data_IF_637834003128
#
_entry.id   IF_637834003128
#
_cell.length_a   1.000
_cell.length_b   1.000
_cell.length_c   1.000
_cell.angle_alpha   90.00
_cell.angle_beta   90.00
_cell.angle_gamma   90.00
#
_symmetry.space_group_name_H-M   'P 1'
#
loop_
_entity.id
_entity.type
_entity.pdbx_description
1 polymer ?
#
# COMPACT_ATOMS: atom_id res chain seq x y z
N UNK A 1 23.75 24.93 -11.53
CA UNK A 1 24.52 25.76 -12.68
C UNK A 1 25.71 25.89 -12.60
N UNK A 2 26.23 27.05 -11.24
CA UNK A 2 27.75 27.25 -10.79
C UNK A 2 28.30 26.34 -10.96
N UNK A 3 28.15 25.21 -10.01
CA UNK A 3 29.00 24.29 -10.01
C UNK A 3 29.82 23.74 -11.51
N UNK A 4 28.94 23.35 -12.50
CA UNK A 4 29.19 22.56 -13.63
C UNK A 4 30.33 23.64 -14.11
N UNK A 5 29.63 25.28 -14.31
CA UNK A 5 30.31 26.01 -14.63
C UNK A 5 31.77 26.37 -14.02
N UNK A 6 32.17 25.84 -13.08
CA UNK A 6 33.53 25.91 -11.92
C UNK A 6 33.94 24.96 -12.53
N UNK A 7 33.22 24.00 -13.05
CA UNK A 7 34.31 22.34 -13.43
C UNK A 7 34.58 22.62 -15.24
N UNK A 8 33.87 23.83 -16.01
CA UNK A 8 34.13 23.75 -17.56
C UNK A 8 34.87 25.11 -17.26
N UNK A 9 34.97 25.42 -16.47
CA UNK A 9 36.23 26.80 -16.54
C UNK A 9 37.23 26.50 -15.59
N UNK A 10 37.92 25.48 -15.34
CA UNK A 10 38.57 24.70 -14.53
C UNK A 10 39.04 25.21 -13.49
N UNK A 11 38.06 25.75 -12.77
CA UNK A 11 37.72 26.26 -10.81
C UNK A 11 38.31 25.43 -9.88
N UNK A 12 37.58 24.25 -10.54
CA UNK A 12 37.17 23.04 -9.56
C UNK A 12 37.72 21.96 -10.48
N UNK A 13 37.97 21.06 -10.49
CA UNK A 13 38.47 19.40 -10.65
C UNK A 13 36.94 18.67 -10.69
N UNK A 14 36.68 17.95 -11.84
CA UNK A 14 35.64 17.10 -11.99
C UNK A 14 35.88 16.04 -10.63
N UNK A 15 36.76 15.37 -10.26
CA UNK A 15 37.51 14.33 -9.31
C UNK A 15 36.85 14.62 -7.91
N UNK A 16 37.52 16.30 -7.63
CA UNK A 16 36.82 17.10 -6.71
C UNK A 16 35.28 17.18 -6.51
N UNK A 17 34.98 17.84 -6.76
CA UNK A 17 33.10 18.17 -7.28
C UNK A 17 32.59 16.58 -7.08
N UNK A 18 33.27 15.32 -8.02
CA UNK A 18 32.56 13.80 -7.63
C UNK A 18 32.73 13.70 -6.35
N UNK A 19 33.93 13.33 -5.50
CA UNK A 19 34.18 13.42 -4.99
C UNK A 19 33.21 14.03 -3.31
N UNK A 20 32.63 15.43 -3.15
CA UNK A 20 32.40 16.19 -2.54
C UNK A 20 30.92 15.75 -2.80
N UNK A 21 30.24 15.90 -3.92
CA UNK A 21 29.06 15.07 -4.31
C UNK A 21 28.40 14.02 -3.27
N UNK A 22 29.51 13.04 -3.33
CA UNK A 22 29.23 11.70 -3.29
C UNK A 22 29.40 11.56 -1.66
N UNK A 23 30.10 12.65 -0.86
CA UNK A 23 30.30 12.81 0.32
C UNK A 23 29.08 13.45 1.00
N UNK A 24 28.27 14.08 0.19
CA UNK A 24 26.95 15.01 0.66
C UNK A 24 26.10 14.20 0.75
N UNK A 25 25.97 13.00 -0.27
CA UNK A 25 25.02 12.25 -0.49
C UNK A 25 25.25 11.44 0.52
N UNK A 26 26.03 10.59 0.97
CA UNK A 26 26.64 9.67 2.08
C UNK A 26 26.08 10.22 3.40
N UNK A 27 26.40 11.74 3.72
CA UNK A 27 26.08 12.28 4.75
C UNK A 27 24.76 12.45 5.25
N UNK A 28 24.04 12.84 4.20
CA UNK A 28 22.06 12.98 3.73
C UNK A 28 21.70 11.80 4.17
N UNK A 29 22.09 10.17 3.85
CA UNK A 29 22.15 8.77 3.48
C UNK A 29 22.12 8.76 5.18
N UNK A 30 23.15 8.73 5.96
CA UNK A 30 23.39 9.06 6.94
C UNK A 30 22.72 9.30 7.95
N UNK A 31 22.17 10.34 7.52
CA UNK A 31 21.07 11.61 8.08
C UNK A 31 19.51 10.68 8.68
N UNK A 32 19.53 10.46 7.39
CA UNK A 32 18.17 9.80 7.07
C UNK A 32 18.16 8.39 8.05
N UNK A 33 18.85 7.58 7.89
CA UNK A 33 19.05 6.38 8.63
C UNK A 33 19.10 6.58 10.31
N UNK A 34 20.09 7.47 10.69
CA UNK A 34 19.84 7.85 12.23
C UNK A 34 18.91 8.66 12.35
N UNK A 35 17.66 9.73 11.77
CA UNK A 35 16.49 9.43 11.66
C UNK A 35 15.20 8.53 12.16
N UNK A 36 15.20 7.83 11.08
CA UNK A 36 14.74 6.33 11.32
C UNK A 36 14.57 5.52 12.31
N UNK A 37 16.00 5.22 12.22
CA UNK A 37 15.99 4.76 13.93
C UNK A 37 15.92 4.94 15.16
N UNK A 38 15.49 6.60 14.97
CA UNK A 38 15.29 7.36 16.40
C UNK A 38 13.71 6.97 16.64
N UNK A 39 13.02 6.97 15.15
CA UNK A 39 11.71 7.10 15.34
C UNK A 39 11.15 5.67 16.15
N UNK A 40 12.06 4.38 15.26
CA UNK A 40 11.61 3.22 15.31
C UNK A 40 11.96 2.74 16.77
N UNK A 41 13.44 3.23 17.49
CA UNK A 41 13.52 3.41 18.90
C UNK A 41 12.69 4.03 19.79
N UNK A 42 11.79 5.23 19.61
CA UNK A 42 11.13 5.66 20.41
C UNK A 42 9.22 4.78 20.50
N UNK A 43 9.35 4.35 19.43
CA UNK A 43 8.37 2.81 19.51
C UNK A 43 8.78 2.20 20.18
N UNK A 44 9.54 1.40 20.18
CA UNK A 44 10.20 0.50 21.56
C UNK A 44 9.97 0.53 22.47
N UNK A 45 10.13 1.82 23.07
CA UNK A 45 10.00 2.65 24.39
C UNK A 45 8.63 2.13 25.35
N UNK A 46 7.92 1.83 24.34
CA UNK A 46 5.98 2.33 24.82
C UNK A 46 5.71 0.80 24.91
N UNK A 47 6.72 -0.27 24.66
CA UNK A 47 6.53 -1.74 24.68
C UNK A 47 5.86 -2.06 26.31
N UNK A 48 4.18 -2.07 26.81
CA UNK A 48 3.86 -2.07 28.18
C UNK A 48 2.71 -1.29 27.91
N UNK A 49 1.92 -0.20 27.20
CA UNK A 49 1.23 0.58 27.05
C UNK A 49 -0.42 -0.96 26.44
N UNK A 50 -1.64 -0.18 26.84
CA UNK A 50 -2.34 -1.04 26.52
C UNK A 50 -2.19 -1.14 24.68
N UNK A 51 -3.02 -1.86 23.81
CA UNK A 51 -2.32 -1.88 22.65
C UNK A 51 -3.51 -1.23 22.19
N UNK A 52 -3.36 -0.29 20.97
CA UNK A 52 -4.25 0.58 20.32
C UNK A 52 -5.35 -0.05 20.08
N UNK A 53 -6.68 0.43 20.53
CA UNK A 53 -8.05 0.53 19.72
C UNK A 53 -8.07 0.35 18.15
N UNK A 54 -9.22 -0.57 17.90
CA UNK A 54 -9.16 -1.02 16.57
C UNK A 54 -9.69 0.52 15.40
N UNK A 55 -10.31 1.74 16.35
CA UNK A 55 -10.72 3.11 15.80
C UNK A 55 -8.93 3.73 16.01
N UNK A 56 -8.18 3.64 16.62
CA UNK A 56 -7.19 4.37 17.06
C UNK A 56 -6.32 4.03 15.83
N UNK A 57 -6.42 2.79 15.68
CA UNK A 57 -5.83 2.27 14.10
C UNK A 57 -6.01 3.33 12.75
N UNK A 58 -7.44 2.94 12.62
CA UNK A 58 -8.24 3.11 11.75
C UNK A 58 -7.68 4.69 11.15
N UNK A 59 -8.06 5.81 12.69
CA UNK A 59 -7.74 7.01 12.78
C UNK A 59 -6.57 7.14 12.36
N UNK A 60 -5.53 6.80 12.85
CA UNK A 60 -4.00 6.92 11.88
C UNK A 60 -3.69 6.27 10.83
N UNK A 61 -4.55 5.73 10.85
CA UNK A 61 -4.02 4.92 8.89
C UNK A 61 -4.77 6.00 7.90
N UNK A 62 -5.67 6.40 8.16
CA UNK A 62 -6.75 7.58 7.35
C UNK A 62 -5.76 8.52 7.76
N UNK A 63 -5.01 8.98 8.48
CA UNK A 63 -4.10 10.36 8.58
C UNK A 63 -3.24 10.20 7.74
N UNK A 64 -2.53 8.99 7.89
CA UNK A 64 -1.46 8.51 6.68
C UNK A 64 -1.93 8.23 5.31
N UNK A 65 -3.09 7.75 5.22
CA UNK A 65 -3.67 7.75 3.98
C UNK A 65 -3.93 9.69 3.41
N UNK A 66 -4.11 10.51 4.19
CA UNK A 66 -4.36 11.79 3.63
C UNK A 66 -2.65 12.73 3.36
N UNK A 67 -1.99 11.88 3.45
CA UNK A 67 -0.87 12.34 2.99
C UNK A 67 -0.04 12.56 1.92
N UNK A 68 0.17 13.43 1.10
CA UNK A 68 0.61 14.05 -0.40
C UNK A 68 1.76 12.36 -0.68
N UNK A 69 1.33 11.73 -2.27
CA UNK A 69 1.79 11.03 -2.51
C UNK A 69 1.55 9.34 -2.24
N UNK A 70 0.05 9.45 -1.50
CA UNK A 70 -0.21 8.25 -0.68
C UNK A 70 -0.81 7.19 -1.84
N UNK A 71 -0.32 6.90 -2.93
CA UNK A 71 -1.20 6.20 -4.06
C UNK A 71 -0.86 4.75 -4.05
N UNK A 72 0.08 4.51 -3.02
CA UNK A 72 0.41 2.94 -2.85
C UNK A 72 0.24 2.47 -1.88
N UNK A 73 -0.22 3.00 -0.81
CA UNK A 73 -0.98 3.32 0.78
C UNK A 73 -2.20 2.28 1.16
N UNK A 74 -3.44 2.20 -0.32
CA UNK A 74 -4.39 1.34 -0.38
C UNK A 74 -4.16 0.02 -1.07
N UNK A 75 -2.92 -0.25 -1.41
CA UNK A 75 -2.44 -1.21 -1.80
C UNK A 75 -2.05 -2.05 -0.23
N UNK A 76 -0.76 -1.22 0.24
CA UNK A 76 -0.38 -1.82 1.55
C UNK A 76 -1.38 -2.33 2.65
N UNK A 77 -2.32 -1.09 2.66
CA UNK A 77 -3.81 -1.40 3.75
C UNK A 77 -4.65 -2.73 4.11
N UNK A 78 -5.28 -3.67 2.63
CA UNK A 78 -5.21 -4.68 2.11
C UNK A 78 -4.07 -5.77 2.09
N UNK A 79 -3.18 -5.18 1.76
CA UNK A 79 -2.23 -6.47 1.64
C UNK A 79 -1.56 -6.68 3.26
N UNK A 80 -1.46 -5.83 4.13
CA UNK A 80 -1.23 -6.07 5.69
C UNK A 80 -2.26 -6.70 6.13
N UNK A 81 -3.81 -6.96 5.74
CA UNK A 81 -4.82 -7.31 6.42
C UNK A 81 -4.96 -8.82 5.85
N UNK A 82 -4.71 -9.22 4.75
CA UNK A 82 -4.32 -10.16 4.06
C UNK A 82 -3.01 -11.07 5.02
N UNK A 83 -1.98 -10.02 4.85
CA UNK A 83 -0.92 -10.40 5.49
C UNK A 83 -0.73 -11.16 7.47
N UNK A 84 -1.90 -10.60 8.09
CA UNK A 84 -1.81 -10.33 9.46
C UNK A 84 -3.30 -11.47 9.72
N UNK A 85 -3.74 -11.58 8.67
CA UNK A 85 -4.77 -12.95 9.02
C UNK A 85 -4.43 -14.40 7.97
N UNK A 86 -3.36 -14.86 7.41
CA UNK A 86 -2.70 -15.74 6.63
C UNK A 86 -3.45 -16.83 6.96
N UNK A 87 -3.06 -16.93 8.33
CA UNK A 87 -3.41 -18.45 9.41
C UNK A 87 -4.75 -18.65 9.52
N UNK A 88 -5.69 -17.73 9.00
CA UNK A 88 -6.78 -18.42 9.16
C UNK A 88 -7.78 -17.91 8.25
N UNK A 89 -7.06 -17.42 6.80
CA UNK A 89 -8.05 -17.67 5.96
C UNK A 89 -7.97 -18.53 4.78
N UNK A 90 -6.54 -19.14 5.15
CA UNK A 90 -6.19 -20.62 4.23
C UNK A 90 -6.09 -19.29 2.50
N UNK A 91 -6.30 -18.29 2.52
CA UNK A 91 -5.20 -17.78 1.48
C UNK A 91 -3.71 -16.65 1.70
N UNK A 92 -3.59 -16.29 0.84
CA UNK A 92 -2.61 -15.54 0.56
C UNK A 92 -2.19 -14.96 -0.36
N UNK A 93 -1.48 -13.86 -0.10
CA UNK A 93 -1.40 -12.58 -1.02
C UNK A 93 -0.01 -12.96 -2.85
N UNK A 94 -0.15 -13.12 -3.74
CA UNK A 94 0.73 -13.42 -4.58
C UNK A 94 1.71 -11.95 -4.79
N UNK A 95 3.16 -12.08 -4.59
CA UNK A 95 3.88 -11.27 -4.10
C UNK A 95 4.05 -9.68 -4.90
N UNK A 96 3.63 -8.99 -3.89
CA UNK A 96 3.47 -7.03 -4.55
C UNK A 96 4.40 -6.90 -5.49
N UNK A 97 4.16 -6.76 -6.73
CA UNK A 97 5.24 -6.32 -7.43
C UNK A 97 5.72 -5.01 -7.15
N UNK A 98 6.92 -4.80 -7.18
CA UNK A 98 7.51 -3.27 -7.13
C UNK A 98 6.85 -2.38 -8.42
N UNK A 99 6.27 -1.58 -8.03
CA UNK A 99 5.50 -0.69 -9.58
C UNK A 99 6.49 0.00 -9.97
N UNK A 100 7.33 -0.52 -10.97
CA UNK A 100 7.99 -0.13 -11.75
C UNK A 100 8.20 -1.10 -13.36
N UNK A 101 7.54 -0.81 -14.16
CA UNK A 101 7.44 -1.46 -15.23
C UNK A 101 6.43 -2.68 -14.81
N UNK A 102 5.42 -2.79 -15.46
CA UNK A 102 4.73 -3.27 -16.65
C UNK A 102 3.56 -3.18 -16.80
N UNK A 103 2.68 -2.22 -16.92
CA UNK A 103 1.25 -2.09 -17.94
C UNK A 103 1.02 -2.99 -18.96
N UNK A 104 2.00 -4.10 -19.51
CA UNK A 104 2.07 -4.54 -21.17
C UNK A 104 3.04 -5.66 -21.12
N UNK A 105 3.10 -6.18 -19.75
CA UNK A 105 4.53 -7.28 -19.90
C UNK A 105 4.40 -8.57 -18.62
N UNK A 106 3.77 -8.21 -17.50
CA UNK A 106 3.32 -9.22 -16.88
C UNK A 106 2.52 -9.87 -16.75
N UNK A 107 1.33 -9.48 -17.37
CA UNK A 107 -0.54 -10.16 -17.12
C UNK A 107 -0.48 -10.31 -15.86
N UNK A 108 -0.89 -9.33 -15.16
CA UNK A 108 -1.87 -9.32 -13.58
C UNK A 108 -3.28 -9.01 -14.28
N UNK A 109 -3.89 -9.42 -13.17
CA UNK A 109 -5.81 -9.21 -13.04
C UNK A 109 -5.67 -8.03 -12.08
N UNK A 110 -5.22 -7.36 -10.95
CA UNK A 110 -4.97 -6.70 -10.43
C UNK A 110 -3.85 -5.93 -9.92
N UNK A 111 -3.91 -5.12 -8.85
CA UNK A 111 -3.03 -4.40 -7.52
C UNK A 111 -2.54 -4.68 -6.61
N UNK A 112 -3.60 -5.86 -6.46
CA UNK A 112 -3.78 -7.52 -5.46
C UNK A 112 -4.01 -8.63 -6.08
N UNK A 113 -3.88 -9.51 -5.94
CA UNK A 113 -3.98 -10.99 -6.58
C UNK A 113 -3.95 -11.89 -5.15
N UNK A 114 -4.91 -12.52 -4.75
CA UNK A 114 -5.18 -13.59 -4.18
C UNK A 114 -5.29 -14.94 -4.33
N UNK A 115 -4.82 -15.98 -3.94
CA UNK A 115 -4.71 -17.61 -4.02
C UNK A 115 -5.14 -17.96 -2.98
N UNK A 116 -5.73 -19.22 -3.10
CA UNK A 116 -6.11 -20.35 -1.94
C UNK A 116 -4.77 -20.96 -1.67
N UNK A 117 -4.31 -21.23 -0.35
CA UNK A 117 -3.50 -21.48 0.04
C UNK A 117 -3.01 -23.23 -0.65
N UNK A 118 -1.95 -23.57 -0.97
CA UNK A 118 -1.53 -24.86 -2.50
C UNK A 118 -2.22 -25.00 -3.49
N UNK A 119 -2.71 -23.40 -3.90
CA UNK A 119 -3.16 -23.13 -5.77
C UNK A 119 -2.22 -21.97 -5.90
N UNK A 120 -2.02 -21.80 -7.19
CA UNK A 120 -1.35 -20.52 -7.56
C UNK A 120 -2.57 -19.92 -8.22
N UNK A 121 -3.96 -20.32 -8.12
CA UNK A 121 -5.14 -20.11 -9.14
C UNK A 121 -5.31 -18.32 -8.59
N UNK A 122 -5.47 -17.27 -8.96
CA UNK A 122 -6.16 -16.03 -8.56
C UNK A 122 -7.34 -15.96 -8.56
N UNK A 123 -7.93 -16.36 -7.07
CA UNK A 123 -9.40 -16.59 -7.01
C UNK A 123 -9.94 -15.26 -6.57
N UNK A 124 -9.26 -13.80 -5.89
CA UNK A 124 -9.67 -12.94 -5.46
C UNK A 124 -8.87 -11.68 -6.39
N UNK A 125 -8.78 -10.78 -6.74
CA UNK A 125 -8.26 -9.58 -7.88
C UNK A 125 -8.53 -8.40 -6.97
N UNK A 126 -7.67 -7.56 -6.56
CA UNK A 126 -8.19 -6.13 -6.38
C UNK A 126 -7.73 -5.23 -6.95
N UNK A 127 -8.06 -4.10 -7.33
CA UNK A 127 -8.41 -3.06 -8.41
C UNK A 127 -7.96 -1.95 -7.33
N UNK A 128 -7.33 -0.80 -7.31
CA UNK A 128 -7.05 0.45 -5.94
C UNK A 128 -7.37 1.12 -7.27
N UNK A 129 -7.96 2.37 -6.78
CA UNK A 129 -8.43 3.58 -7.43
C UNK A 129 -8.57 4.82 -6.22
N UNK A 130 -7.66 6.02 -6.54
CA UNK A 130 -7.22 7.10 -5.76
C UNK A 130 -8.45 7.91 -6.19
N UNK A 131 -9.75 7.64 -7.16
CA UNK A 131 -10.93 8.11 -8.29
C UNK A 131 -11.61 7.84 -7.66
N UNK A 132 -13.28 8.19 -8.28
CA UNK A 132 -14.29 7.05 -8.40
C UNK A 132 -14.10 6.42 -9.44
N UNK A 133 -14.63 5.74 -9.00
CA UNK A 133 -14.88 4.08 -9.90
C UNK A 133 -15.83 4.85 -10.94
N UNK A 134 -15.95 4.35 -12.26
CA UNK A 134 -16.50 4.44 -13.46
C UNK A 134 -17.42 3.54 -14.25
N UNK A 135 -18.10 3.36 -14.98
CA UNK A 135 -18.11 2.17 -16.04
C UNK A 135 -17.59 1.81 -16.23
N UNK A 136 -16.60 2.96 -17.01
CA UNK A 136 -15.19 2.02 -17.74
C UNK A 136 -14.49 1.28 -17.42
N UNK A 137 -14.32 1.46 -16.19
CA UNK A 137 -13.61 0.56 -15.24
C UNK A 137 -13.48 -0.83 -14.80
N UNK A 138 -15.22 -0.74 -15.02
CA UNK A 138 -15.97 -2.27 -14.65
C UNK A 138 -15.66 -2.75 -16.04
N UNK A 139 -16.11 -2.31 -17.15
CA UNK A 139 -16.38 -3.00 -18.46
C UNK A 139 -14.54 -3.66 -18.75
N UNK A 140 -13.64 -2.69 -17.96
CA UNK A 140 -12.40 -2.94 -18.47
C UNK A 140 -11.83 -3.91 -17.24
N UNK A 141 -12.87 -4.40 -16.09
CA UNK A 141 -12.16 -5.52 -15.53
C UNK A 141 -12.75 -6.66 -16.12
N UNK A 142 -14.24 -6.50 -16.36
CA UNK A 142 -14.95 -7.50 -17.03
C UNK A 142 -14.47 -8.06 -18.22
N UNK A 143 -13.59 -7.30 -18.69
CA UNK A 143 -12.38 -7.72 -20.27
C UNK A 143 -11.14 -8.71 -19.89
N UNK A 144 -10.81 -7.88 -18.32
CA UNK A 144 -9.81 -8.78 -17.50
C UNK A 144 -10.22 -9.94 -16.97
N UNK A 145 -10.84 -10.38 -16.83
CA UNK A 145 -11.75 -11.44 -15.99
C UNK A 145 -11.83 -12.81 -17.02
N UNK A 146 -12.59 -11.80 -18.35
CA UNK A 146 -12.84 -12.61 -19.41
C UNK A 146 -11.42 -13.29 -19.93
N UNK A 147 -10.80 -12.48 -20.11
CA UNK A 147 -8.81 -13.45 -20.55
C UNK A 147 -8.42 -14.07 -19.17
N UNK A 148 -8.95 -14.38 -17.88
CA UNK A 148 -7.67 -14.67 -17.09
C UNK A 148 -8.17 -16.64 -17.31
N UNK A 149 -6.94 -17.46 -17.18
CA UNK A 149 -7.12 -18.10 -17.47
C UNK A 149 -7.37 -19.42 -16.49
N UNK A 150 -8.12 -18.94 -15.22
CA UNK A 150 -8.66 -19.71 -14.13
C UNK A 150 -10.00 -18.63 -14.02
N UNK A 151 -10.74 -19.16 -13.35
CA UNK A 151 -12.11 -18.36 -13.05
C UNK A 151 -11.66 -17.61 -12.01
N UNK A 152 -11.85 -16.25 -11.66
CA UNK A 152 -12.29 -15.37 -10.59
C UNK A 152 -13.12 -15.68 -9.60
N UNK A 153 -13.12 -15.32 -8.47
CA UNK A 153 -14.38 -15.99 -7.56
C UNK A 153 -15.00 -14.14 -7.77
N UNK A 154 -13.83 -13.21 -7.00
CA UNK A 154 -14.02 -11.79 -6.73
C UNK A 154 -13.11 -11.08 -7.40
N UNK A 155 -13.62 -9.66 -8.22
CA UNK A 155 -12.80 -8.77 -8.39
C UNK A 155 -13.23 -7.18 -7.52
N UNK A 156 -12.61 -7.22 -7.46
CA UNK A 156 -12.88 -6.17 -5.86
C UNK A 156 -12.38 -4.95 -6.39
N UNK A 157 -12.82 -3.55 -6.86
CA UNK A 157 -12.54 -2.09 -6.55
C UNK A 157 -12.41 -1.91 -5.13
N UNK A 158 -11.02 -0.87 -5.10
CA UNK A 158 -11.15 -0.63 -3.41
C UNK A 158 -10.87 1.10 -3.98
N UNK A 159 -11.81 1.96 -3.28
CA UNK A 159 -11.63 3.43 -3.92
C UNK A 159 -11.61 4.08 -2.22
N UNK A 160 -10.81 5.30 -2.49
CA UNK A 160 -10.79 6.44 -0.99
C UNK A 160 -11.73 7.67 -1.40
N UNK A 161 -12.36 7.12 -2.69
CA UNK A 161 -13.29 8.51 -2.79
C UNK A 161 -14.73 7.87 -2.89
N UNK A 162 -15.94 8.61 -3.16
CA UNK A 162 -17.65 8.81 -3.15
C UNK A 162 -17.72 7.24 -4.27
N UNK A 163 -18.62 6.52 -3.43
CA UNK A 163 -18.66 5.35 -4.81
C UNK A 163 -20.30 5.50 -5.10
N UNK A 164 -20.42 5.74 -6.29
CA UNK A 164 -21.75 6.22 -7.28
C UNK A 164 -22.23 4.81 -6.63
N UNK A 165 -24.02 5.08 -6.56
CA UNK A 165 -24.78 4.10 -6.29
C UNK A 165 -25.24 2.81 -7.71
N UNK A 166 -24.96 4.01 -8.69
CA UNK A 166 -25.37 2.85 -10.30
C UNK A 166 -24.13 2.51 -10.45
N UNK A 167 -23.27 2.66 -10.56
CA UNK A 167 -21.95 1.95 -10.28
C UNK A 167 -21.71 0.93 -10.07
N UNK A 168 -22.27 0.75 -8.60
CA UNK A 168 -22.19 -0.96 -8.16
C UNK A 168 -23.89 -1.59 -8.34
N UNK A 169 -24.27 -0.70 -9.04
CA UNK A 169 -25.74 -1.84 -9.52
C UNK A 169 -25.06 -2.16 -11.18
N UNK A 170 -24.43 -1.18 -11.77
CA UNK A 170 -24.26 -1.71 -12.99
C UNK A 170 -23.04 -2.69 -12.87
N UNK A 171 -22.01 -2.98 -11.75
CA UNK A 171 -21.00 -4.16 -11.55
C UNK A 171 -22.10 -5.26 -11.35
N UNK A 172 -23.12 -5.37 -10.53
CA UNK A 172 -23.80 -6.25 -10.09
C UNK A 172 -24.33 -7.01 -11.02
N UNK A 173 -24.78 -6.84 -12.26
CA UNK A 173 -25.05 -7.42 -13.29
C UNK A 173 -24.69 -8.03 -14.07
N UNK A 174 -22.85 -7.99 -13.75
CA UNK A 174 -22.18 -8.84 -14.18
C UNK A 174 -21.79 -10.27 -13.37
N UNK A 175 -22.45 -10.30 -12.50
CA UNK A 175 -21.95 -11.81 -11.46
C UNK A 175 -22.66 -13.16 -12.48
N UNK A 176 -23.73 -12.99 -13.31
CA UNK A 176 -24.23 -13.75 -14.08
C UNK A 176 -23.59 -13.81 -15.47
N UNK A 177 -22.99 -13.16 -15.94
CA UNK A 177 -22.42 -13.02 -17.26
C UNK A 177 -21.02 -13.40 -17.54
N UNK A 178 -20.36 -13.37 -16.36
CA UNK A 178 -18.93 -13.80 -15.49
C UNK A 178 -19.31 -15.15 -15.30
N UNK A 179 -20.14 -15.36 -15.42
CA UNK A 179 -20.04 -17.07 -14.66
C UNK A 179 -19.99 -17.40 -13.54
N UNK A 180 -20.31 -16.25 -12.52
CA UNK A 180 -20.49 -16.15 -11.27
C UNK A 180 -19.61 -15.19 -10.21
N UNK A 181 -18.55 -14.48 -11.14
CA UNK A 181 -17.64 -13.70 -10.52
C UNK A 181 -18.09 -12.50 -9.70
N UNK A 182 -18.03 -12.33 -8.72
CA UNK A 182 -18.30 -10.86 -7.75
C UNK A 182 -17.92 -9.57 -8.26
N UNK A 183 -18.52 -8.79 -8.43
CA UNK A 183 -17.78 -7.41 -9.36
C UNK A 183 -18.40 -6.64 -7.86
N UNK A 184 -17.01 -6.01 -7.21
CA UNK A 184 -18.44 -5.06 -5.72
C UNK A 184 -16.62 -4.14 -5.79
N UNK A 185 -17.48 -2.67 -5.45
CA UNK A 185 -16.61 -1.18 -4.95
C UNK A 185 -17.01 -0.99 -3.58
N UNK A 186 -15.72 -1.05 -2.86
CA UNK A 186 -15.71 -1.29 -1.41
C UNK A 186 -14.49 0.35 -0.87
N UNK A 187 -14.77 0.60 0.10
CA UNK A 187 -14.25 1.90 0.48
C UNK A 187 -13.33 1.51 1.43
N UNK A 188 -12.03 2.17 1.18
CA UNK A 188 -10.65 2.01 1.67
C UNK A 188 -10.79 1.28 3.10
N UNK A 189 -11.08 2.59 3.79
CA UNK A 189 -11.30 2.81 5.07
C UNK A 189 -12.38 2.04 5.95
N UNK A 190 -13.37 1.69 5.02
CA UNK A 190 -14.16 1.02 5.37
C UNK A 190 -13.99 -0.42 5.86
N UNK A 191 -13.64 -1.16 4.56
CA UNK A 191 -12.66 -2.36 4.55
C UNK A 191 -11.69 -2.04 5.65
N UNK A 192 -10.71 -1.50 5.98
CA UNK A 192 -10.29 -1.45 7.08
C UNK A 192 -10.99 -1.79 8.28
N UNK A 193 -11.60 -0.36 8.53
CA UNK A 193 -12.04 -1.02 10.04
C UNK A 193 -13.09 -1.70 10.34
N UNK A 194 -13.66 -2.67 9.23
CA UNK A 194 -14.86 -4.08 9.00
C UNK A 194 -13.57 -5.03 9.41
N UNK A 195 -12.22 -5.12 8.74
CA UNK A 195 -11.95 -6.03 8.83
C UNK A 195 -11.41 -5.95 10.55
N UNK A 196 -10.95 -4.82 11.11
CA UNK A 196 -10.09 -4.87 12.20
C UNK A 196 -10.95 -5.17 13.63
N UNK A 197 -12.28 -4.73 12.96
CA UNK A 197 -13.67 -4.93 14.32
C UNK A 197 -13.52 -6.62 13.86
N UNK A 198 -13.81 -7.48 12.83
CA UNK A 198 -13.78 -8.91 12.63
C UNK A 198 -12.94 -9.53 13.60
N UNK A 199 -11.49 -8.95 12.99
CA UNK A 199 -10.15 -9.72 13.18
C UNK A 199 -9.83 -8.71 14.59
N UNK A 200 -10.50 -8.17 15.77
CA UNK A 200 -9.94 -7.24 16.83
C UNK A 200 -9.01 -8.49 17.37
N UNK A 201 -8.41 -9.14 17.75
CA UNK A 201 -7.51 -9.99 18.46
C UNK A 201 -6.32 -9.79 17.55
N UNK A 202 -5.98 -9.80 16.68
CA UNK A 202 -5.03 -9.70 15.47
C UNK A 202 -4.55 -8.00 14.86
N UNK A 203 -5.44 -7.13 15.64
CA UNK A 203 -5.27 -5.79 15.35
C UNK A 203 -3.73 -5.29 15.59
N UNK A 204 -3.00 -5.72 16.25
CA UNK A 204 -2.00 -5.16 16.71
C UNK A 204 -0.83 -6.18 15.38
N UNK A 205 -1.10 -6.81 15.45
CA UNK A 205 -0.33 -7.97 13.97
C UNK A 205 -0.74 -7.64 12.58
N UNK A 206 -1.77 -6.58 12.23
CA UNK A 206 -2.32 -5.69 11.13
C UNK A 206 -1.51 -4.78 11.44
N UNK A 207 -1.06 -3.87 12.37
CA UNK A 207 -0.38 -2.94 12.13
C UNK A 207 1.13 -2.51 12.29
N UNK A 208 1.34 -3.61 12.81
CA UNK A 208 3.04 -4.37 12.42
C UNK A 208 3.14 -4.99 10.88
N UNK A 209 2.14 -5.65 10.65
CA UNK A 209 2.52 -6.10 9.03
C UNK A 209 2.43 -4.81 8.38
N UNK A 210 1.18 -4.01 8.81
CA UNK A 210 1.18 -2.45 7.53
C UNK A 210 2.85 -1.26 7.69
N UNK A 211 2.70 -1.88 9.37
CA UNK A 211 4.53 -0.62 9.34
C UNK A 211 6.02 -1.54 8.60
N UNK A 212 5.67 -3.18 8.57
CA UNK A 212 6.62 -3.72 8.02
C UNK A 212 6.56 -3.02 6.13
N UNK A 213 5.57 -3.09 5.68
CA UNK A 213 5.21 -3.07 4.46
C UNK A 213 5.78 -1.83 4.23
N UNK A 214 5.11 -0.69 5.03
CA UNK A 214 5.27 1.06 4.21
C UNK A 214 6.88 0.80 4.73
N UNK A 215 7.79 0.35 5.32
CA UNK A 215 9.50 0.90 5.35
C UNK A 215 9.86 0.08 4.43
N UNK A 216 9.41 -1.38 4.34
CA UNK A 216 10.09 -2.25 2.97
C UNK A 216 10.15 -1.28 1.25
N UNK A 217 9.30 -0.75 1.23
CA UNK A 217 8.47 -0.33 -0.33
C UNK A 217 9.81 1.14 -0.63
N UNK A 218 10.36 0.94 -1.62
CA UNK A 218 11.36 1.66 -2.22
C UNK A 218 10.94 2.73 -2.16
N UNK A 219 11.75 4.25 -2.15
CA UNK A 219 11.29 4.96 -1.90
C UNK A 219 10.51 5.91 -2.87
N UNK A 220 10.90 5.12 -4.33
CA UNK A 220 9.72 5.46 -5.28
C UNK A 220 8.58 5.85 -5.23
N UNK A 221 8.07 4.15 -4.72
CA UNK A 221 6.87 4.06 -4.35
C UNK A 221 5.92 4.21 -3.19
N UNK A 222 6.75 4.67 -2.16
CA UNK A 222 6.84 5.22 -0.37
C UNK A 222 7.88 5.76 -0.09
N UNK A 223 8.04 6.94 -0.07
CA UNK A 223 8.85 8.43 0.17
C UNK A 223 8.74 8.12 1.62
N UNK A 224 10.51 8.59 1.97
CA UNK A 224 10.82 8.57 3.28
C UNK A 224 10.09 9.27 4.05
N UNK A 225 9.80 10.71 3.11
CA UNK A 225 8.93 11.64 4.68
C UNK A 225 7.68 11.13 4.57
N UNK A 226 7.17 10.29 4.14
CA UNK A 226 5.23 9.32 3.96
C UNK A 226 5.87 8.32 5.20
N UNK A 227 7.24 7.50 4.91
CA UNK A 227 7.37 6.68 6.02
C UNK A 227 7.53 7.78 7.39
N UNK A 228 8.85 8.65 7.32
CA UNK A 228 8.75 8.90 8.90
C UNK A 228 6.75 9.48 9.41
N UNK A 229 6.64 9.98 8.48
CA UNK A 229 4.79 10.43 8.69
C UNK A 229 4.23 9.41 9.56
N UNK A 230 4.81 8.69 8.77
CA UNK A 230 3.73 6.96 9.67
C UNK A 230 4.32 7.03 10.87
N UNK A 231 5.50 7.03 10.81
CA UNK A 231 6.22 6.67 12.57
C UNK A 231 5.63 7.21 13.46
N UNK A 232 5.45 8.92 13.35
CA UNK A 232 5.23 10.06 13.89
C UNK A 232 3.91 10.29 14.25
N UNK A 233 3.18 9.37 13.56
CA UNK A 233 1.65 9.25 13.42
C UNK A 233 1.47 8.22 15.05
N UNK A 234 1.88 6.84 14.26
CA UNK A 234 2.09 5.85 14.79
C UNK A 234 2.67 6.09 16.87
N UNK A 235 3.76 7.01 16.93
CA UNK A 235 3.98 7.20 17.91
C UNK A 235 3.11 8.36 19.13
N UNK A 236 2.65 8.54 17.88
CA UNK A 236 1.63 10.12 19.37
C UNK A 236 0.07 9.06 18.97
N UNK A 237 -0.17 8.33 18.20
CA UNK A 237 -1.33 7.62 18.79
C UNK A 237 -0.74 6.53 19.96
N UNK A 238 0.45 6.12 20.15
CA UNK A 238 0.90 5.02 20.88
C UNK A 238 0.89 5.89 22.30
N UNK A 239 1.19 7.05 22.76
CA UNK A 239 1.46 7.70 23.25
C UNK A 239 0.12 8.89 24.28
N UNK A 240 -0.91 9.24 23.13
CA UNK A 240 -2.23 9.40 23.66
C UNK A 240 -3.10 8.52 24.46
N UNK A 241 -2.54 7.14 24.06
CA UNK A 241 -3.39 6.23 25.23
C UNK A 241 -2.43 5.78 26.71
#
# INVERSE_FOLDING_TARGET
MQLLEDVAESRITADVLFVETVRILLQLRDEKFARMASLMNALERTRGSLPLSSEAIVTLIAQHLACKNASRLPVLIVAAAYQAAEDRLAESILSLNAHNAADLQTGSIGDIEVCLVGDKAIVTAYEMKMKRVTFDDIDAAVAKIAKAPKQINNYLFVTTDQIAPDVSDYATKFYEETGGTEIAILDCIGFLRYFLHLFHRIRVDYLNAYQALVLDEPDSAVSQTLKEAFLALRQVAESDE
#
